data_IF_529790343240
#
_entry.id   IF_529790343240
#
_cell.length_a   1.000
_cell.length_b   1.000
_cell.length_c   1.000
_cell.angle_alpha   90.00
_cell.angle_beta   90.00
_cell.angle_gamma   90.00
#
_symmetry.space_group_name_H-M   'P 1'
#
loop_
_entity.id
_entity.type
_entity.pdbx_description
1 polymer ?
#
# COMPACT_ATOMS: atom_id res chain seq x y z
N UNK A 1 -37.32 -34.16 35.64
CA UNK A 1 -36.03 -34.27 35.82
C UNK A 1 -35.11 -33.54 35.27
N UNK A 2 -34.60 -32.73 35.46
CA UNK A 2 -33.67 -31.75 34.61
C UNK A 2 -32.12 -32.82 33.95
N UNK A 3 -32.22 -32.75 33.61
CA UNK A 3 -30.29 -33.55 33.30
C UNK A 3 -29.64 -32.97 33.37
N UNK A 4 -28.73 -33.24 34.45
CA UNK A 4 -27.66 -32.58 34.85
C UNK A 4 -26.57 -33.46 34.11
N UNK A 5 -26.11 -32.54 33.00
CA UNK A 5 -25.21 -33.09 31.86
C UNK A 5 -23.70 -33.22 32.97
N UNK A 6 -23.45 -34.13 33.36
CA UNK A 6 -22.22 -33.96 34.27
C UNK A 6 -20.98 -34.65 32.85
N UNK A 7 -20.04 -33.88 32.89
CA UNK A 7 -19.05 -33.51 31.58
C UNK A 7 -18.31 -35.10 31.99
N UNK A 8 -17.68 -35.74 31.42
CA UNK A 8 -16.68 -36.94 31.81
C UNK A 8 -15.03 -36.55 31.68
N UNK A 9 -14.41 -36.95 32.47
CA UNK A 9 -13.57 -36.09 32.68
C UNK A 9 -12.40 -36.92 31.08
N UNK A 10 -13.04 -37.59 30.72
CA UNK A 10 -12.63 -37.48 29.10
C UNK A 10 -12.62 -36.37 28.27
N UNK A 11 -13.89 -35.47 28.62
CA UNK A 11 -15.09 -34.49 27.72
C UNK A 11 -14.14 -32.90 28.20
N UNK A 12 -13.78 -33.06 29.45
CA UNK A 12 -12.83 -32.04 30.09
C UNK A 12 -11.57 -32.25 29.81
N UNK A 13 -10.55 -32.98 29.59
CA UNK A 13 -9.56 -33.46 29.37
C UNK A 13 -9.17 -32.94 27.59
N UNK A 14 -10.42 -33.28 27.01
CA UNK A 14 -10.11 -32.63 25.38
C UNK A 14 -10.57 -30.93 25.47
N UNK A 15 -11.44 -30.62 25.98
CA UNK A 15 -11.57 -29.18 26.20
C UNK A 15 -10.39 -28.43 26.56
N UNK A 16 -9.77 -28.98 27.71
CA UNK A 16 -8.57 -28.34 28.27
C UNK A 16 -7.39 -28.87 27.30
N UNK A 17 -7.16 -29.61 26.59
CA UNK A 17 -6.09 -29.62 25.81
C UNK A 17 -6.14 -28.82 24.56
N UNK A 18 -7.70 -28.75 23.87
CA UNK A 18 -7.93 -28.02 22.57
C UNK A 18 -7.63 -26.29 23.27
N UNK A 19 -8.20 -26.08 24.04
CA UNK A 19 -8.03 -24.83 24.84
C UNK A 19 -6.33 -24.23 24.67
N UNK A 20 -5.33 -24.97 25.67
CA UNK A 20 -4.17 -25.02 25.93
C UNK A 20 -3.45 -25.13 23.60
N UNK A 21 -3.92 -25.63 23.38
CA UNK A 21 -3.55 -26.35 22.00
C UNK A 21 -3.94 -25.00 21.43
N UNK A 22 -4.49 -23.95 20.73
CA UNK A 22 -5.63 -22.86 20.28
C UNK A 22 -4.55 -21.59 21.12
N UNK A 23 -4.20 -21.75 22.56
CA UNK A 23 -3.89 -20.38 23.32
C UNK A 23 -2.31 -20.62 22.76
N UNK A 24 -1.55 -21.88 22.99
CA UNK A 24 -0.04 -22.07 22.70
C UNK A 24 0.23 -21.14 20.61
N UNK A 25 -0.95 -21.80 20.43
CA UNK A 25 -0.65 -21.71 18.70
C UNK A 25 -0.91 -20.05 18.62
N UNK A 26 -1.77 -19.44 18.91
CA UNK A 26 -2.08 -17.84 19.22
C UNK A 26 -0.42 -16.73 19.44
N UNK A 27 -0.08 -17.47 20.85
CA UNK A 27 1.01 -16.81 21.09
C UNK A 27 2.42 -17.13 20.77
N UNK A 28 2.49 -17.96 19.62
CA UNK A 28 3.41 -18.62 19.16
C UNK A 28 3.69 -17.37 18.07
N UNK A 29 2.16 -17.57 17.20
CA UNK A 29 1.95 -16.29 16.23
C UNK A 29 2.30 -15.10 16.24
N UNK A 30 1.72 -14.58 17.39
CA UNK A 30 2.10 -13.48 18.02
C UNK A 30 3.53 -13.16 18.21
N UNK A 31 4.70 -13.99 18.73
CA UNK A 31 5.54 -14.01 19.13
C UNK A 31 6.76 -14.07 18.06
N UNK A 32 6.34 -14.64 17.03
CA UNK A 32 6.73 -15.02 15.67
C UNK A 32 6.85 -13.84 14.36
N UNK A 33 5.86 -13.34 15.00
CA UNK A 33 5.59 -11.69 13.87
C UNK A 33 6.05 -10.36 14.72
N UNK A 34 6.56 -10.57 16.21
CA UNK A 34 7.04 -9.81 16.63
C UNK A 34 8.73 -9.66 16.63
N UNK A 35 9.10 -11.16 16.39
CA UNK A 35 10.07 -11.40 16.02
C UNK A 35 10.71 -10.42 14.46
N UNK A 36 9.93 -11.23 13.81
CA UNK A 36 9.91 -10.65 12.12
C UNK A 36 9.74 -9.24 12.18
N UNK A 37 8.69 -8.76 12.85
CA UNK A 37 9.48 -7.20 12.87
C UNK A 37 10.79 -6.56 13.56
N UNK A 38 10.87 -6.49 14.52
CA UNK A 38 12.26 -6.57 15.01
C UNK A 38 13.42 -6.69 13.47
N UNK A 39 13.47 -7.94 13.20
CA UNK A 39 14.49 -8.10 12.57
C UNK A 39 14.18 -7.28 10.96
N UNK A 40 12.83 -6.71 10.74
CA UNK A 40 12.35 -6.28 9.50
C UNK A 40 12.65 -4.83 9.84
N UNK A 41 13.08 -4.41 10.80
CA UNK A 41 13.33 -2.86 10.99
C UNK A 41 14.61 -2.50 11.01
N UNK A 42 15.63 -3.64 11.77
CA UNK A 42 17.01 -3.82 11.01
C UNK A 42 17.55 -3.60 9.96
N UNK A 43 16.79 -4.84 9.23
CA UNK A 43 17.28 -4.87 7.78
C UNK A 43 16.87 -3.56 7.33
N UNK A 44 15.58 -3.12 6.82
CA UNK A 44 15.65 -1.66 6.45
C UNK A 44 16.00 -0.87 6.86
N UNK A 45 16.88 -0.16 8.33
CA UNK A 45 17.85 1.06 8.77
C UNK A 45 19.31 -0.06 8.05
N UNK A 46 19.62 -1.20 8.02
CA UNK A 46 21.05 -1.47 7.65
C UNK A 46 21.20 -0.92 5.83
N UNK A 47 19.64 -1.17 5.50
CA UNK A 47 19.72 -0.63 3.80
C UNK A 47 19.32 0.72 3.67
N UNK A 48 19.17 1.51 4.81
CA UNK A 48 18.81 3.06 4.69
C UNK A 48 17.44 3.50 4.85
N UNK A 49 16.53 2.62 4.59
CA UNK A 49 15.27 2.69 4.97
C UNK A 49 15.05 3.39 6.45
N UNK A 50 13.69 3.88 6.50
CA UNK A 50 13.10 4.16 7.61
C UNK A 50 12.76 2.82 8.46
N UNK A 51 13.30 2.47 9.53
CA UNK A 51 12.91 1.43 9.96
C UNK A 51 11.11 1.18 10.45
N UNK A 52 10.09 2.43 10.50
CA UNK A 52 8.73 2.79 10.64
C UNK A 52 7.97 1.48 9.36
N UNK A 53 8.95 1.68 8.40
CA UNK A 53 8.08 0.72 7.13
C UNK A 53 7.81 -0.53 7.40
N UNK A 54 8.26 -0.61 8.29
CA UNK A 54 8.20 -2.30 9.06
C UNK A 54 6.41 -2.33 9.26
N UNK A 55 6.16 -1.43 9.82
CA UNK A 55 4.80 -1.29 10.41
C UNK A 55 3.83 -0.50 8.82
N UNK A 56 4.49 -0.36 7.49
CA UNK A 56 3.35 -0.47 6.44
C UNK A 56 3.71 -0.97 5.52
N UNK A 57 5.01 -1.88 5.41
CA UNK A 57 4.97 -3.24 4.06
C UNK A 57 4.16 -4.15 4.87
N UNK A 58 3.83 -4.96 4.02
CA UNK A 58 3.38 -6.28 4.02
C UNK A 58 4.23 -7.20 3.68
N UNK A 59 4.85 -7.93 4.41
CA UNK A 59 5.48 -9.10 4.43
C UNK A 59 5.29 -10.27 5.94
N UNK A 60 5.59 -11.35 5.51
CA UNK A 60 5.52 -12.44 6.27
C UNK A 60 6.78 -13.37 6.39
N UNK A 61 7.86 -12.94 5.62
CA UNK A 61 8.93 -13.81 5.63
C UNK A 61 9.98 -12.15 5.48
N UNK A 62 11.28 -13.13 5.92
CA UNK A 62 12.40 -11.99 4.87
C UNK A 62 12.45 -11.80 3.66
N UNK A 63 12.14 -13.16 3.48
CA UNK A 63 12.24 -12.73 1.50
C UNK A 63 11.40 -11.73 0.80
N UNK A 64 10.00 -12.13 1.35
CA UNK A 64 8.39 -10.80 1.12
C UNK A 64 9.44 -9.78 1.39
N UNK A 65 9.65 -9.49 2.41
CA UNK A 65 10.65 -8.19 3.32
C UNK A 65 11.48 -7.74 2.13
N UNK A 66 12.18 -8.59 1.81
CA UNK A 66 13.47 -7.95 0.36
C UNK A 66 13.00 -7.75 -0.72
N UNK A 67 11.91 -8.19 -1.25
CA UNK A 67 11.38 -8.33 -3.08
C UNK A 67 10.95 -6.60 -2.57
N UNK A 68 10.49 -6.29 -1.18
CA UNK A 68 9.26 -4.88 -1.04
C UNK A 68 10.04 -4.08 -1.19
N UNK A 69 11.62 -4.18 -0.48
CA UNK A 69 12.97 -3.00 -0.41
C UNK A 69 13.32 -3.04 -1.70
N UNK A 70 13.62 -3.99 -2.66
CA UNK A 70 14.25 -4.37 -3.61
C UNK A 70 12.70 -3.70 -4.32
N UNK A 71 11.71 -3.79 -4.55
CA UNK A 71 10.69 -2.38 -5.54
C UNK A 71 10.93 -0.98 -4.57
N UNK A 72 11.38 -0.95 -3.69
CA UNK A 72 11.41 0.53 -3.43
C UNK A 72 12.90 1.42 -3.52
N UNK A 73 14.05 0.56 -3.77
CA UNK A 73 15.13 0.80 -3.91
C UNK A 73 15.32 0.92 -5.30
N UNK A 74 15.24 0.14 -6.04
CA UNK A 74 14.99 -0.13 -7.61
C UNK A 74 14.06 0.04 -8.44
N UNK A 75 12.72 0.31 -7.92
CA UNK A 75 11.70 0.44 -8.63
C UNK A 75 11.88 1.49 -9.64
N UNK A 76 12.00 1.22 -11.18
CA UNK A 76 11.65 2.35 -12.28
C UNK A 76 10.15 3.21 -11.45
N UNK A 77 10.81 4.31 -11.70
CA UNK A 77 10.00 5.46 -11.22
C UNK A 77 8.57 5.53 -12.25
N UNK A 78 7.38 5.07 -11.55
CA UNK A 78 6.14 5.33 -12.30
C UNK A 78 5.87 6.39 -12.82
N UNK A 79 6.84 6.81 -14.01
CA UNK A 79 6.54 8.02 -14.46
C UNK A 79 4.86 7.58 -14.64
N UNK A 80 3.97 7.89 -13.58
CA UNK A 80 2.68 8.59 -13.36
C UNK A 80 2.60 9.51 -14.73
N UNK A 81 1.80 9.69 -16.24
CA UNK A 81 1.79 10.32 -17.02
C UNK A 81 1.98 11.78 -15.74
N UNK A 82 2.71 12.09 -15.77
CA UNK A 82 2.55 14.08 -14.56
C UNK A 82 1.53 14.74 -15.76
N UNK A 83 0.61 15.02 -15.23
CA UNK A 83 -0.38 15.79 -16.00
C UNK A 83 0.91 17.23 -15.17
N UNK A 84 1.44 17.84 -16.21
CA UNK A 84 2.22 18.77 -16.12
C UNK A 84 1.03 19.85 -16.62
N UNK A 85 0.62 20.74 -15.52
CA UNK A 85 -0.16 21.99 -16.21
C UNK A 85 0.30 22.98 -17.05
N UNK A 86 2.40 22.94 -16.46
CA UNK A 86 3.14 24.06 -17.27
C UNK A 86 4.01 23.60 -18.26
N UNK A 87 3.89 22.64 -19.22
CA UNK A 87 4.66 22.27 -20.32
C UNK A 87 4.18 23.02 -21.28
N UNK A 88 3.97 24.12 -21.07
CA UNK A 88 4.28 25.27 -22.56
C UNK A 88 5.00 24.92 -23.16
N UNK A 89 5.24 23.65 -24.14
CA UNK A 89 5.91 23.75 -25.21
C UNK A 89 4.63 24.67 -26.47
N UNK A 90 5.72 25.02 -26.91
CA UNK A 90 4.80 26.19 -28.09
C UNK A 90 4.53 25.59 -29.03
N UNK A 91 3.20 25.69 -29.81
CA UNK A 91 2.98 25.34 -30.82
C UNK A 91 2.34 24.48 -31.28
N UNK A 92 1.34 23.49 -30.56
CA UNK A 92 0.55 22.39 -31.12
C UNK A 92 -0.94 23.12 -30.17
N UNK A 93 -1.81 23.72 -31.14
CA UNK A 93 -2.97 23.63 -30.31
C UNK A 93 -3.57 22.22 -30.25
N UNK A 94 -4.27 21.68 -29.05
CA UNK A 94 -5.20 20.90 -28.91
C UNK A 94 -6.14 21.26 -29.17
N UNK A 95 -6.85 20.50 -30.28
CA UNK A 95 -8.44 20.90 -30.34
C UNK A 95 -9.14 20.48 -29.46
N UNK A 96 -9.68 21.35 -28.94
CA UNK A 96 -10.16 21.25 -27.56
C UNK A 96 -11.87 20.71 -27.76
N UNK A 97 -11.52 18.96 -27.65
CA UNK A 97 -12.35 18.06 -28.18
C UNK A 97 -13.65 18.39 -27.28
N UNK A 98 -14.18 19.05 -25.99
CA UNK A 98 -15.35 19.82 -24.95
C UNK A 98 -15.88 20.73 -26.32
N UNK A 99 -14.48 21.20 -26.57
CA UNK A 99 -15.70 22.45 -27.59
C UNK A 99 -16.36 22.08 -28.31
N UNK A 100 -15.78 21.00 -29.34
CA UNK A 100 -16.26 20.43 -30.84
C UNK A 100 -17.63 19.74 -30.52
N UNK A 101 -17.45 19.11 -29.57
CA UNK A 101 -18.86 17.91 -28.93
C UNK A 101 -19.92 19.23 -28.65
N UNK A 102 -19.64 20.57 -28.19
CA UNK A 102 -20.94 21.30 -27.83
C UNK A 102 -21.46 22.01 -28.96
N UNK A 103 -20.28 22.68 -30.12
CA UNK A 103 -20.50 23.60 -31.14
C UNK A 103 -20.13 24.87 -31.12
N UNK A 104 -19.07 24.79 -29.70
CA UNK A 104 -18.73 26.05 -29.34
C UNK A 104 -17.30 26.66 -30.01
N UNK A 105 -17.03 28.15 -30.60
CA UNK A 105 -16.12 28.38 -31.31
C UNK A 105 -14.68 28.32 -30.61
N UNK A 106 -13.81 27.68 -31.14
CA UNK A 106 -12.50 27.80 -30.58
C UNK A 106 -12.42 29.09 -30.59
N UNK A 107 -11.18 29.11 -28.99
CA UNK A 107 -11.21 30.53 -28.57
C UNK A 107 -9.99 31.18 -29.46
N UNK A 108 -10.33 32.84 -29.31
CA UNK A 108 -9.68 33.70 -30.04
C UNK A 108 -7.96 33.70 -29.68
N UNK A 109 -7.34 33.57 -29.88
CA UNK A 109 -5.76 34.53 -29.02
C UNK A 109 -6.29 35.41 -29.36
N UNK A 110 -5.81 36.30 -27.71
CA UNK A 110 -5.14 37.40 -27.98
C UNK A 110 -4.08 37.60 -27.61
N UNK A 111 -3.29 37.88 -29.12
CA UNK A 111 -2.15 38.27 -29.05
C UNK A 111 -1.75 40.05 -29.90
N UNK A 112 -1.10 40.70 -29.03
CA UNK A 112 -1.14 41.93 -28.80
C UNK A 112 -0.24 42.25 -29.90
N UNK A 113 -1.15 42.92 -31.13
CA UNK A 113 -0.06 43.80 -31.81
C UNK A 113 -1.25 45.04 -32.04
N UNK A 114 -0.75 46.36 -31.86
CA UNK A 114 -0.37 47.44 -32.05
C UNK A 114 -1.35 48.42 -32.84
N UNK A 115 -2.45 49.44 -31.70
CA UNK A 115 -2.31 50.09 -32.14
C UNK A 115 -2.29 51.38 -32.73
N UNK A 116 -1.99 51.43 -33.81
CA UNK A 116 -1.46 52.64 -34.76
C UNK A 116 -2.61 53.52 -34.98
N UNK A 117 -3.00 54.55 -34.42
CA UNK A 117 -3.87 55.41 -34.89
C UNK A 117 -3.87 56.76 -34.42
#
# INVERSE_FOLDING_TARGET
>A
MENEKTFTQEEVNKIVSSRLKEERAKMEKEFSAKMLNEKARGILKEKGFNPDLANALKYDSEETLMQSIELLGGGERIQKPGYNPNSGSGNVKPKDSIREAFGLPSGRNYSEEVGAH
#
